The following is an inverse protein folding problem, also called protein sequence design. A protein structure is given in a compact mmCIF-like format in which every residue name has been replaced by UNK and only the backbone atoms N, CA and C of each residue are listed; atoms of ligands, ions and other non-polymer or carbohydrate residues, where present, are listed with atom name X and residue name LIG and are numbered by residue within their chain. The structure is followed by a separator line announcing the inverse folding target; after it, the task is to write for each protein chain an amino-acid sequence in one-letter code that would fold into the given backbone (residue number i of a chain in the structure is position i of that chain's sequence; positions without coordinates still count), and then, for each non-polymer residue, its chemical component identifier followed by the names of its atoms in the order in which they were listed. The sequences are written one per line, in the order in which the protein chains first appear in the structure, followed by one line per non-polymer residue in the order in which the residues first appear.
data_IF_141128612075
#
_entry.id   IF_141128612075
#
_cell.length_a   1.000
_cell.length_b   1.000
_cell.length_c   1.000
_cell.angle_alpha   90.00
_cell.angle_beta   90.00
_cell.angle_gamma   90.00
#
_symmetry.space_group_name_H-M   'P 1'
#
loop_
_entity.id
_entity.type
_entity.pdbx_description
1 polymer ?
#
# COMPACT_ATOMS: atom_id res chain seq x y z
N UNK A 1 66.67 35.62 52.47
CA UNK A 1 67.75 34.84 51.73
C UNK A 1 67.02 34.35 50.36
N UNK A 2 67.14 35.20 49.25
CA UNK A 2 67.90 34.71 47.65
C UNK A 2 66.92 33.34 47.14
N UNK A 3 66.46 33.02 46.18
CA UNK A 3 66.76 33.09 45.06
C UNK A 3 65.17 32.51 44.00
N UNK A 4 64.68 32.85 43.54
CA UNK A 4 64.95 33.30 42.13
C UNK A 4 64.68 32.20 41.05
N UNK A 5 64.08 32.95 39.99
CA UNK A 5 63.69 32.59 38.65
C UNK A 5 63.08 31.45 38.22
N UNK A 6 62.33 31.26 37.22
CA UNK A 6 62.28 31.80 35.55
C UNK A 6 60.96 30.38 35.42
N UNK A 7 60.10 30.50 34.42
CA UNK A 7 60.12 31.47 32.86
C UNK A 7 59.40 29.88 32.41
N UNK A 8 58.45 30.06 31.74
CA UNK A 8 57.79 28.94 31.10
C UNK A 8 56.74 29.44 30.33
N UNK A 9 57.29 30.04 28.94
CA UNK A 9 56.27 30.37 28.34
C UNK A 9 55.39 29.76 27.72
N UNK A 10 54.31 29.49 27.50
CA UNK A 10 52.47 28.53 27.75
C UNK A 10 52.13 29.46 25.60
N UNK A 11 52.90 28.42 25.08
CA UNK A 11 52.41 28.39 23.56
C UNK A 11 50.59 28.25 23.95
N UNK A 12 49.94 28.98 23.11
CA UNK A 12 48.44 29.50 22.86
C UNK A 12 48.41 28.20 22.00
N UNK A 13 48.03 26.67 21.71
CA UNK A 13 47.23 26.06 20.62
C UNK A 13 46.35 26.97 20.16
N UNK A 14 46.33 27.46 19.14
CA UNK A 14 44.62 28.23 18.74
C UNK A 14 44.12 26.86 18.40
N UNK A 15 42.89 26.24 18.83
CA UNK A 15 41.91 25.72 18.98
C UNK A 15 41.35 25.99 17.24
N UNK A 16 41.45 25.95 16.29
CA UNK A 16 40.54 26.29 15.08
C UNK A 16 39.12 25.86 14.81
N UNK A 17 38.25 27.09 15.15
CA UNK A 17 36.69 26.43 15.03
C UNK A 17 36.45 26.15 13.77
N UNK A 18 36.05 24.77 13.75
CA UNK A 18 35.52 24.08 12.38
C UNK A 18 34.59 24.84 12.17
N UNK A 19 34.65 25.16 11.17
CA UNK A 19 33.09 26.61 10.53
C UNK A 19 32.31 25.04 10.23
N UNK A 20 31.17 24.45 11.25
CA UNK A 20 30.44 23.12 10.76
C UNK A 20 29.16 24.16 9.38
N UNK A 21 29.80 24.12 8.02
CA UNK A 21 28.79 24.33 6.84
C UNK A 21 27.54 23.70 7.57
N UNK A 22 25.98 23.96 7.62
CA UNK A 22 24.95 23.07 7.33
C UNK A 22 24.23 22.33 6.27
N UNK A 23 25.12 22.36 5.13
CA UNK A 23 24.79 21.92 3.94
C UNK A 23 24.34 20.38 3.93
N UNK A 24 23.59 19.74 4.92
CA UNK A 24 23.51 18.37 4.77
C UNK A 24 22.01 18.51 5.74
N UNK A 25 21.13 19.24 5.96
CA UNK A 25 19.91 18.61 6.71
C UNK A 25 18.63 19.20 5.70
N UNK A 26 18.62 19.17 4.32
CA UNK A 26 17.58 19.58 3.11
C UNK A 26 17.08 18.32 3.19
N UNK A 27 17.04 17.32 3.33
CA UNK A 27 16.63 15.86 2.06
C UNK A 27 15.59 15.53 3.31
N UNK A 28 16.05 15.29 5.10
CA UNK A 28 15.35 15.05 6.20
C UNK A 28 13.94 16.13 6.58
N UNK A 29 14.52 16.71 6.34
CA UNK A 29 13.41 18.46 7.03
C UNK A 29 12.38 18.57 5.27
N UNK A 30 12.74 18.16 4.31
CA UNK A 30 11.34 18.21 2.98
C UNK A 30 10.58 17.17 3.45
N UNK A 31 11.32 15.80 3.36
CA UNK A 31 10.49 14.62 4.03
C UNK A 31 9.49 15.06 4.84
N UNK A 32 9.70 15.15 6.31
CA UNK A 32 9.00 15.58 7.05
C UNK A 32 8.03 16.69 7.06
N UNK A 33 8.43 17.61 6.23
CA UNK A 33 7.25 18.82 5.54
C UNK A 33 6.35 17.90 4.62
N UNK A 34 6.46 16.98 3.93
CA UNK A 34 5.64 17.06 2.88
C UNK A 34 5.23 15.42 3.90
N UNK A 35 5.17 14.97 4.75
CA UNK A 35 4.51 13.66 5.44
C UNK A 35 3.40 15.01 5.82
N UNK A 36 3.96 15.65 7.19
CA UNK A 36 3.25 16.91 7.63
C UNK A 36 2.08 17.58 6.73
N UNK A 37 2.30 17.90 5.70
CA UNK A 37 1.22 18.27 4.84
C UNK A 37 0.26 17.41 3.89
N UNK A 38 0.98 16.26 4.11
CA UNK A 38 -0.27 14.75 4.01
C UNK A 38 -1.17 14.39 5.16
N UNK A 39 -0.44 14.97 6.57
CA UNK A 39 -1.44 14.96 7.24
C UNK A 39 -2.46 15.88 7.85
N UNK A 40 -2.09 17.31 7.52
CA UNK A 40 -2.63 18.30 7.55
C UNK A 40 -4.08 18.19 6.41
N UNK A 41 -3.29 16.97 5.41
CA UNK A 41 -4.94 17.30 3.96
C UNK A 41 -5.63 15.84 3.92
N UNK A 42 -5.59 14.98 5.18
CA UNK A 42 -6.41 13.91 5.63
C UNK A 42 -7.51 15.04 6.82
N UNK A 43 -6.96 15.72 7.82
CA UNK A 43 -7.44 16.39 8.43
C UNK A 43 -8.72 17.39 7.69
N UNK A 44 -8.09 18.07 6.67
CA UNK A 44 -9.20 18.49 5.57
C UNK A 44 -9.78 17.41 5.01
N UNK A 45 -9.82 16.66 4.51
CA UNK A 45 -10.63 15.45 3.86
C UNK A 45 -11.93 15.64 4.97
N UNK A 46 -11.27 15.16 6.40
CA UNK A 46 -11.74 14.90 7.50
C UNK A 46 -13.30 15.65 7.11
N UNK A 47 -12.85 17.15 7.49
CA UNK A 47 -13.43 18.29 7.62
C UNK A 47 -14.64 18.64 6.43
N UNK A 48 -13.96 18.63 5.68
CA UNK A 48 -14.77 18.79 4.59
C UNK A 48 -15.54 18.60 3.59
N UNK A 49 -14.90 16.61 3.80
CA UNK A 49 -15.09 15.78 2.18
C UNK A 49 -13.72 16.35 1.27
N UNK A 50 -13.62 14.64 0.73
CA UNK A 50 -12.45 14.49 -0.39
C UNK A 50 -13.25 15.11 -1.59
N UNK A 51 -13.87 15.61 -1.82
CA UNK A 51 -14.38 16.17 -3.11
C UNK A 51 -13.89 17.85 -2.96
N UNK A 52 -14.18 18.79 -2.07
CA UNK A 52 -13.97 19.97 -1.78
C UNK A 52 -12.64 20.49 -1.23
N UNK A 53 -11.76 19.22 -1.05
CA UNK A 53 -10.23 19.66 -0.82
C UNK A 53 -9.87 20.30 -2.03
N UNK A 54 -8.71 21.82 -1.56
CA UNK A 54 -7.91 22.04 -2.67
C UNK A 54 -6.87 22.34 -2.27
N UNK A 55 -6.15 23.04 -2.77
CA UNK A 55 -4.18 22.51 -2.20
C UNK A 55 -4.32 24.34 -1.26
N UNK A 56 -4.95 25.35 -1.30
CA UNK A 56 -5.69 26.27 -0.87
C UNK A 56 -5.71 26.10 0.86
N UNK A 57 -7.11 25.30 0.90
CA UNK A 57 -7.13 24.31 2.42
C UNK A 57 -5.93 23.97 2.67
N UNK A 58 -5.43 22.64 2.29
CA UNK A 58 -3.96 22.77 2.73
C UNK A 58 -2.70 23.34 3.27
N UNK A 59 -2.34 24.38 2.42
CA UNK A 59 -1.71 25.79 2.86
C UNK A 59 -2.40 25.95 3.77
N UNK A 60 -3.20 26.38 3.94
CA UNK A 60 -3.69 27.16 5.48
C UNK A 60 -3.70 26.46 6.29
N UNK A 61 -3.87 24.87 6.36
CA UNK A 61 -4.03 23.66 7.31
C UNK A 61 -2.56 23.70 7.75
N UNK A 62 -1.90 23.09 6.75
CA UNK A 62 -0.01 22.85 7.26
C UNK A 62 0.55 23.37 7.11
N UNK A 63 0.24 24.91 6.98
CA UNK A 63 1.10 26.19 6.76
C UNK A 63 2.41 26.17 5.82
N UNK A 64 2.36 25.02 5.36
CA UNK A 64 2.88 24.73 3.96
C UNK A 64 2.92 25.66 2.63
N UNK A 65 4.17 26.35 1.80
CA UNK A 65 3.36 27.31 0.65
C UNK A 65 3.10 26.90 -0.18
N UNK A 66 2.22 27.69 -0.81
CA UNK A 66 1.10 27.16 -2.11
C UNK A 66 2.45 26.21 -3.27
N UNK A 67 3.80 27.38 -3.77
CA UNK A 67 4.57 26.57 -4.43
C UNK A 67 5.56 25.43 -3.75
N UNK A 68 5.66 25.29 -3.00
CA UNK A 68 6.09 23.78 -2.37
C UNK A 68 5.19 22.85 -2.31
N UNK A 69 3.77 23.30 -2.54
CA UNK A 69 2.96 21.66 -2.21
C UNK A 69 2.43 21.54 -4.24
N UNK A 70 2.63 22.43 -4.88
CA UNK A 70 2.69 22.08 -6.27
C UNK A 70 4.03 21.66 -6.51
N UNK A 71 5.53 21.89 -5.90
CA UNK A 71 6.29 21.46 -6.34
C UNK A 71 6.28 19.88 -5.84
N UNK A 72 5.75 19.31 -4.89
CA UNK A 72 5.22 18.00 -4.16
C UNK A 72 4.59 16.88 -4.99
N UNK A 73 3.50 17.82 -5.31
CA UNK A 73 1.98 16.96 -5.46
C UNK A 73 1.67 17.73 -6.80
N UNK A 74 1.82 18.19 -7.79
CA UNK A 74 1.93 18.85 -8.97
C UNK A 74 0.24 19.68 -9.24
N UNK A 75 -0.31 18.95 -8.73
CA UNK A 75 -1.67 19.47 -8.70
C UNK A 75 -2.93 18.54 -7.35
N UNK A 76 -3.95 19.29 -7.56
CA UNK A 76 -5.00 18.39 -6.60
C UNK A 76 -5.31 16.96 -6.52
N UNK A 77 -5.36 16.09 -7.72
CA UNK A 77 -5.43 15.03 -7.87
C UNK A 77 -4.05 14.14 -7.64
N UNK A 78 -2.97 14.83 -7.76
CA UNK A 78 -1.61 14.34 -7.52
C UNK A 78 -1.18 14.33 -5.82
N UNK A 79 -1.98 15.34 -5.09
CA UNK A 79 -1.98 15.45 -3.78
C UNK A 79 -3.03 14.54 -3.29
N UNK A 80 -4.46 14.27 -3.89
CA UNK A 80 -5.16 13.13 -2.99
C UNK A 80 -4.72 12.09 -3.46
N UNK A 81 -4.00 11.79 -4.60
CA UNK A 81 -3.55 9.85 -4.76
C UNK A 81 -2.24 9.50 -3.79
N UNK A 82 -1.36 11.10 -3.26
CA UNK A 82 -0.51 11.11 -2.40
C UNK A 82 -0.75 10.91 -0.88
N UNK A 83 -1.92 11.36 -0.90
CA UNK A 83 -2.93 11.06 0.53
C UNK A 83 -2.91 10.09 0.72
N UNK A 84 -3.49 9.26 -0.41
CA UNK A 84 -4.64 7.79 -0.64
C UNK A 84 -3.14 6.92 0.29
N UNK A 85 -1.98 7.09 -0.62
CA UNK A 85 -0.72 6.45 -0.42
C UNK A 85 -0.40 6.42 0.75
N UNK A 86 -0.45 8.03 1.69
CA UNK A 86 0.28 7.64 2.90
C UNK A 86 -0.54 7.07 3.69
N UNK A 87 -1.83 7.02 3.78
CA UNK A 87 -2.80 6.18 4.60
C UNK A 87 -2.31 4.94 4.14
N UNK A 88 -2.56 4.76 3.24
CA UNK A 88 -1.93 3.03 2.84
C UNK A 88 -1.07 2.59 4.06
N UNK A 89 0.42 3.49 4.09
CA UNK A 89 1.62 3.07 5.09
C UNK A 89 1.18 1.68 6.00
N UNK A 90 0.51 1.57 6.94
CA UNK A 90 0.32 0.59 7.97
C UNK A 90 0.04 -0.64 7.26
N UNK A 91 -1.39 -0.25 6.26
CA UNK A 91 -1.53 -1.49 5.23
C UNK A 91 -0.53 -2.22 4.59
N UNK A 92 0.31 -1.61 3.87
CA UNK A 92 1.63 -1.56 2.73
C UNK A 92 2.60 -2.75 4.23
N UNK A 93 2.72 -1.98 5.00
CA UNK A 93 3.63 -2.24 5.70
C UNK A 93 3.31 -3.97 6.07
N UNK A 94 2.59 -4.44 6.77
CA UNK A 94 1.18 -5.64 7.32
C UNK A 94 1.32 -6.55 6.02
N UNK A 95 1.27 -5.77 4.92
CA UNK A 95 0.64 -6.90 3.66
C UNK A 95 1.88 -7.47 2.93
N UNK A 96 3.06 -6.15 2.92
CA UNK A 96 4.44 -6.69 2.83
C UNK A 96 4.65 -8.10 3.28
N UNK A 97 4.91 -7.70 4.60
CA UNK A 97 5.20 -9.26 5.97
C UNK A 97 4.68 -10.45 5.37
N UNK A 98 3.16 -10.02 4.94
CA UNK A 98 2.26 -11.53 4.68
C UNK A 98 3.40 -11.83 3.48
N UNK A 99 3.51 -10.85 2.06
CA UNK A 99 3.79 -11.00 0.79
C UNK A 99 4.79 -12.14 0.54
N UNK A 100 5.75 -11.81 1.74
CA UNK A 100 7.16 -12.81 1.77
C UNK A 100 7.18 -13.59 2.66
N UNK A 101 6.21 -13.50 3.77
CA UNK A 101 5.64 -14.89 4.74
C UNK A 101 5.84 -16.16 4.29
N UNK A 102 5.88 -17.39 5.39
CA UNK A 102 5.73 -18.31 4.91
C UNK A 102 4.31 -19.15 5.16
N UNK A 103 4.29 -20.36 4.03
CA UNK A 103 2.74 -20.37 4.19
C UNK A 103 2.01 -20.47 3.08
N UNK A 104 0.76 -21.20 2.21
CA UNK A 104 0.01 -21.28 1.47
C UNK A 104 0.17 -19.95 0.33
N UNK A 105 -0.21 -19.70 -0.86
CA UNK A 105 -0.07 -18.61 -1.56
C UNK A 105 -1.48 -18.32 -1.34
N UNK A 106 -2.37 -19.07 -1.32
CA UNK A 106 -3.70 -18.47 -1.42
C UNK A 106 -4.33 -18.09 0.27
N UNK A 107 -3.44 -18.56 1.32
CA UNK A 107 -4.10 -17.83 2.47
C UNK A 107 -3.04 -16.16 2.55
N UNK A 108 -2.38 -16.43 2.14
CA UNK A 108 -1.31 -15.03 1.80
C UNK A 108 -1.97 -14.08 1.25
N UNK A 109 -2.50 -14.29 -0.25
CA UNK A 109 -3.60 -13.70 -1.02
C UNK A 109 -4.69 -13.02 0.17
N UNK A 110 -5.47 -14.16 0.34
CA UNK A 110 -6.36 -13.39 0.90
C UNK A 110 -6.32 -12.27 2.25
N UNK A 111 -5.41 -13.41 3.06
CA UNK A 111 -4.75 -12.36 3.93
C UNK A 111 -4.43 -10.44 3.20
N UNK A 112 -3.82 -10.48 2.56
CA UNK A 112 -3.42 -8.99 1.73
C UNK A 112 -4.70 -8.74 0.97
N UNK A 113 -5.77 -9.36 0.36
CA UNK A 113 -6.43 -8.48 -0.10
C UNK A 113 -7.74 -8.29 0.59
N UNK A 114 -8.04 -9.42 2.13
CA UNK A 114 -9.30 -8.91 2.96
C UNK A 114 -8.95 -7.89 3.71
N UNK A 115 -7.10 -7.39 3.95
CA UNK A 115 -6.29 -6.22 4.46
C UNK A 115 -6.70 -5.05 4.09
N UNK A 116 -6.89 -4.99 2.59
CA UNK A 116 -6.91 -3.69 1.51
C UNK A 116 -8.36 -3.33 1.86
N UNK A 117 -9.38 -4.72 1.33
CA UNK A 117 -10.56 -3.50 2.24
C UNK A 117 -10.54 -2.98 3.38
N UNK A 118 -10.26 -3.93 4.37
CA UNK A 118 -10.24 -3.44 5.93
C UNK A 118 -9.77 -2.19 5.98
N UNK A 119 -8.77 -1.89 5.02
CA UNK A 119 -8.36 -0.45 5.23
C UNK A 119 -9.37 0.17 4.98
N UNK A 120 -9.82 0.45 3.59
CA UNK A 120 -11.01 1.02 3.30
C UNK A 120 -12.06 1.08 4.02
N UNK A 121 -12.44 -0.02 4.71
CA UNK A 121 -13.48 0.20 6.19
C UNK A 121 -13.59 1.08 7.35
N UNK A 122 -11.98 0.95 7.35
CA UNK A 122 -11.43 1.09 9.13
C UNK A 122 -11.30 3.07 8.33
N UNK A 123 -11.32 3.46 7.57
CA UNK A 123 -11.12 5.02 6.95
C UNK A 123 -12.37 5.70 6.82
N UNK A 124 -13.17 6.27 7.91
CA UNK A 124 -14.48 6.85 7.80
C UNK A 124 -14.78 7.67 5.91
N UNK A 125 -13.99 8.31 5.80
CA UNK A 125 -14.23 9.19 4.12
C UNK A 125 -13.64 8.22 3.51
N UNK A 126 -12.97 7.42 3.73
CA UNK A 126 -12.29 6.80 2.43
C UNK A 126 -13.76 5.52 1.68
N UNK A 127 -14.01 4.75 3.27
CA UNK A 127 -15.50 4.37 2.96
C UNK A 127 -16.51 5.15 2.71
N UNK A 128 -16.74 6.31 2.76
CA UNK A 128 -17.99 6.88 1.96
C UNK A 128 -17.77 7.21 0.83
N UNK A 129 -16.73 7.51 0.11
CA UNK A 129 -16.16 7.83 -1.22
C UNK A 129 -16.57 6.40 -1.69
N UNK A 130 -16.10 5.54 -1.37
CA UNK A 130 -16.34 4.03 -1.78
C UNK A 130 -17.56 3.39 -1.79
N UNK A 131 -18.51 4.05 -0.94
CA UNK A 131 -20.05 3.93 -1.00
C UNK A 131 -20.50 4.78 -2.34
N UNK A 132 -20.26 6.45 -2.39
CA UNK A 132 -20.79 6.90 -3.43
C UNK A 132 -20.07 7.18 -4.83
N UNK A 133 -18.78 6.15 -4.58
CA UNK A 133 -17.55 6.81 -5.54
C UNK A 133 -18.02 5.79 -7.00
N UNK A 134 -18.43 5.13 -7.39
CA UNK A 134 -18.62 4.24 -8.43
C UNK A 134 -19.39 5.38 -9.09
N UNK A 135 -20.35 6.52 -9.10
CA UNK A 135 -20.92 7.55 -9.83
C UNK A 135 -19.98 8.86 -10.22
N UNK A 136 -19.07 8.95 -9.48
CA UNK A 136 -18.24 10.12 -9.62
C UNK A 136 -16.87 10.15 -9.98
N UNK A 137 -16.45 11.61 -10.92
CA UNK A 137 -14.70 11.40 -11.26
C UNK A 137 -13.97 11.22 -10.26
N UNK A 138 -13.86 11.46 -9.37
CA UNK A 138 -13.19 10.70 -8.21
C UNK A 138 -12.56 9.72 -8.12
N UNK A 139 -13.43 8.64 -8.36
CA UNK A 139 -13.13 7.32 -8.58
C UNK A 139 -12.07 6.78 -9.54
N UNK A 140 -11.66 7.74 -10.40
CA UNK A 140 -10.51 7.60 -11.39
C UNK A 140 -9.27 7.98 -9.95
N UNK A 141 -9.16 8.62 -9.35
CA UNK A 141 -7.78 9.12 -8.29
C UNK A 141 -8.31 7.59 -7.32
N UNK A 142 -9.58 7.30 -6.72
CA UNK A 142 -9.43 6.41 -5.85
C UNK A 142 -8.54 4.87 -6.77
N UNK A 143 -9.03 4.76 -7.92
CA UNK A 143 -8.95 3.33 -8.53
C UNK A 143 -7.51 3.44 -9.03
N UNK A 144 -7.06 4.87 -9.06
CA UNK A 144 -5.47 4.99 -9.62
C UNK A 144 -4.34 4.27 -8.34
N UNK A 145 -4.74 5.02 -7.38
CA UNK A 145 -4.41 4.95 -6.05
C UNK A 145 -4.50 3.19 -5.22
N UNK A 146 -5.27 2.62 -5.38
CA UNK A 146 -5.51 1.24 -5.44
C UNK A 146 -4.85 -0.03 -6.01
N UNK A 147 -4.60 1.36 -7.43
CA UNK A 147 -3.71 -0.02 -8.46
C UNK A 147 -2.39 0.07 -8.00
N UNK A 148 -1.65 1.39 -7.56
CA UNK A 148 -0.62 1.69 -7.37
C UNK A 148 -0.04 1.18 -5.58
N UNK A 149 -1.08 0.86 -5.02
CA UNK A 149 -0.98 0.33 -3.63
C UNK A 149 -1.34 -1.49 -3.37
N UNK A 150 -2.26 -1.86 -3.64
CA UNK A 150 -2.59 -3.22 -3.41
C UNK A 150 -2.39 -3.94 -4.59
N UNK A 151 -2.77 -3.41 -6.27
CA UNK A 151 -2.28 -3.53 -7.13
C UNK A 151 -0.87 -4.40 -7.55
N UNK A 152 0.05 -3.46 -7.26
CA UNK A 152 1.51 -3.82 -7.23
C UNK A 152 1.38 -4.50 -6.31
N UNK A 153 1.43 -5.02 -4.89
CA UNK A 153 1.68 -5.80 -4.34
C UNK A 153 1.33 -7.28 -4.61
N UNK A 154 -0.34 -7.34 -5.05
CA UNK A 154 -0.91 -9.04 -5.13
C UNK A 154 -0.37 -9.27 -6.92
N UNK A 155 -0.11 -8.16 -7.82
CA UNK A 155 0.99 -8.72 -9.11
C UNK A 155 2.07 -9.07 -8.58
N UNK A 156 3.04 -8.66 -7.76
CA UNK A 156 4.39 -9.47 -7.28
C UNK A 156 4.09 -10.77 -7.11
N UNK A 157 2.66 -10.81 -5.93
CA UNK A 157 2.70 -12.09 -4.97
C UNK A 157 2.54 -13.46 -6.48
N UNK A 158 1.81 -12.68 -7.45
CA UNK A 158 1.08 -13.67 -8.36
C UNK A 158 2.18 -14.30 -9.42
N UNK A 159 2.80 -12.93 -10.19
CA UNK A 159 4.15 -13.18 -10.69
C UNK A 159 5.13 -14.31 -10.30
N UNK A 160 5.00 -14.08 -8.86
CA UNK A 160 6.00 -14.64 -8.34
C UNK A 160 5.55 -16.34 -8.36
N UNK A 161 4.31 -16.34 -7.68
CA UNK A 161 3.56 -17.86 -8.13
C UNK A 161 3.71 -18.25 -9.54
N UNK A 162 3.55 -17.25 -10.60
CA UNK A 162 4.05 -18.09 -12.13
C UNK A 162 5.34 -18.25 -11.83
N UNK A 163 6.57 -17.41 -11.59
CA UNK A 163 7.67 -17.41 -12.03
C UNK A 163 8.18 -19.52 -11.76
N UNK A 164 7.46 -19.65 -9.95
CA UNK A 164 7.77 -20.84 -9.34
C UNK A 164 6.92 -21.55 -9.90
N UNK A 165 6.10 -21.93 -11.11
CA UNK A 165 5.03 -22.97 -11.37
C UNK A 165 4.57 -23.19 -10.16
N UNK A 166 3.87 -22.45 -8.96
CA UNK A 166 2.58 -22.43 -8.67
C UNK A 166 1.52 -21.87 -8.83
N UNK A 167 1.09 -21.50 -9.94
CA UNK A 167 0.19 -20.65 -10.43
C UNK A 167 0.24 -20.58 -12.11
N UNK A 168 -1.12 -21.14 -12.66
CA UNK A 168 -1.06 -20.51 -14.23
C UNK A 168 -1.73 -19.36 -14.29
N UNK A 169 -1.06 -18.34 -14.88
CA UNK A 169 -1.94 -16.81 -14.97
C UNK A 169 -2.42 -17.00 -16.53
N UNK A 170 -3.80 -16.12 -16.31
CA UNK A 170 -4.60 -16.15 -17.45
C UNK A 170 -4.02 -15.39 -18.13
N UNK A 171 -4.29 -15.30 -19.90
CA UNK A 171 -3.79 -14.59 -21.04
C UNK A 171 -3.96 -13.07 -20.74
N UNK A 172 -4.75 -12.90 -19.90
CA UNK A 172 -4.80 -11.34 -19.51
C UNK A 172 -4.90 -10.94 -18.31
N UNK A 173 -3.79 -11.09 -17.33
CA UNK A 173 -3.31 -10.71 -15.75
C UNK A 173 -3.41 -9.25 -15.73
N UNK A 174 -3.58 -8.27 -16.92
CA UNK A 174 -4.08 -6.97 -16.14
C UNK A 174 -5.03 -6.39 -16.12
N UNK A 175 -5.99 -7.68 -17.02
CA UNK A 175 -7.67 -7.24 -17.14
C UNK A 175 -7.88 -8.02 -15.15
N UNK A 176 -7.36 -9.54 -14.81
CA UNK A 176 -7.77 -9.74 -13.79
C UNK A 176 -7.88 -9.19 -12.86
N UNK A 177 -6.31 -8.48 -12.63
CA UNK A 177 -6.19 -7.41 -11.65
C UNK A 177 -7.06 -6.30 -11.54
N UNK A 178 -7.41 -5.39 -12.39
CA UNK A 178 -8.54 -4.38 -12.51
C UNK A 178 -9.71 -5.05 -12.48
N UNK A 179 -10.06 -6.23 -12.73
CA UNK A 179 -10.96 -6.69 -12.14
C UNK A 179 -11.32 -7.17 -10.41
N UNK A 180 -10.25 -7.65 -10.46
CA UNK A 180 -9.80 -8.01 -8.37
C UNK A 180 -9.85 -6.70 -7.36
N UNK A 181 -9.17 -5.10 -8.18
CA UNK A 181 -9.42 -4.03 -7.98
C UNK A 181 -10.79 -3.47 -7.76
N UNK A 182 -11.48 -3.57 -9.17
CA UNK A 182 -12.86 -3.64 -8.63
C UNK A 182 -13.79 -3.92 -7.63
N UNK A 183 -13.46 -5.48 -7.26
CA UNK A 183 -14.50 -6.13 -6.32
C UNK A 183 -14.07 -5.75 -5.14
N UNK A 184 -12.35 -5.06 -5.02
CA UNK A 184 -11.95 -4.88 -3.31
C UNK A 184 -13.07 -3.86 -3.58
N UNK A 185 -13.10 -2.75 -4.06
CA UNK A 185 -14.21 -1.43 -3.43
C UNK A 185 -14.96 -1.51 -3.57
N UNK A 186 -15.61 -2.41 -4.55
CA UNK A 186 -17.38 -3.11 -4.29
C UNK A 186 -17.53 -3.49 -2.87
N UNK A 187 -16.77 -4.70 -2.34
CA UNK A 187 -16.59 -4.86 -1.07
C UNK A 187 -16.16 -4.28 0.03
N UNK A 188 -15.26 -3.04 -0.23
CA UNK A 188 -14.67 -2.50 1.04
C UNK A 188 -15.88 -0.89 0.59
N UNK A 189 -17.36 -1.26 0.16
CA UNK A 189 -18.22 0.08 0.24
C UNK A 189 -19.34 -0.49 1.50
N UNK A 190 -18.91 -1.66 1.48
CA UNK A 190 -20.31 -2.79 2.62
C UNK A 190 -19.73 -2.47 3.48
N UNK A 191 -20.57 -2.22 4.63
CA UNK A 191 -20.52 -2.60 5.96
C UNK A 191 -20.14 -3.88 6.55
N UNK A 192 -18.87 -4.19 7.55
CA UNK A 192 -19.07 -5.33 8.11
C UNK A 192 -18.40 -5.10 9.42
N UNK A 193 -18.95 -6.20 10.62
CA UNK A 193 -19.07 -6.18 11.92
C UNK A 193 -17.63 -6.49 12.26
N UNK A 194 -17.18 -7.45 11.78
CA UNK A 194 -15.61 -7.66 12.21
C UNK A 194 -14.85 -8.17 10.79
N UNK A 195 -13.83 -8.15 11.02
CA UNK A 195 -12.61 -8.63 9.41
C UNK A 195 -12.24 -9.79 9.42
N UNK A 196 -13.13 -10.98 9.97
CA UNK A 196 -13.78 -12.40 9.70
C UNK A 196 -14.69 -12.38 8.73
N UNK A 197 -15.80 -11.23 8.92
CA UNK A 197 -16.52 -11.14 7.34
C UNK A 197 -16.22 -11.08 6.32
N UNK A 198 -15.33 -10.03 6.10
CA UNK A 198 -14.56 -9.23 5.28
C UNK A 198 -13.75 -10.74 4.33
N UNK A 199 -13.01 -11.44 4.96
CA UNK A 199 -12.42 -12.91 4.66
C UNK A 199 -13.00 -13.34 4.30
N UNK A 200 -14.25 -13.78 4.69
CA UNK A 200 -15.27 -15.13 4.32
C UNK A 200 -15.55 -14.16 3.10
N UNK A 201 -16.29 -13.23 2.49
CA UNK A 201 -16.51 -12.85 1.76
C UNK A 201 -15.21 -12.56 0.42
N UNK A 202 -14.11 -12.29 0.91
CA UNK A 202 -12.82 -12.69 -0.02
C UNK A 202 -12.77 -13.98 -0.67
N UNK A 203 -13.08 -15.12 0.25
CA UNK A 203 -13.08 -16.30 0.36
C UNK A 203 -13.77 -16.95 -0.68
N UNK A 204 -14.69 -16.42 -0.56
CA UNK A 204 -16.40 -16.91 -1.18
C UNK A 204 -16.27 -16.35 -2.76
N UNK A 205 -15.90 -14.84 -2.77
CA UNK A 205 -16.36 -14.23 -4.35
C UNK A 205 -15.07 -14.29 -4.66
N UNK A 206 -13.62 -13.73 -4.41
CA UNK A 206 -12.38 -13.33 -4.77
C UNK A 206 -11.52 -14.87 -5.20
N UNK A 207 -11.31 -15.32 -4.07
CA UNK A 207 -10.52 -16.72 -4.07
C UNK A 207 -10.90 -17.26 -5.07
N UNK A 208 -11.57 -18.09 -5.47
CA UNK A 208 -12.16 -18.82 -6.58
C UNK A 208 -12.00 -18.43 -8.16
N UNK A 209 -12.22 -16.88 -8.23
CA UNK A 209 -11.35 -16.77 -9.04
C UNK A 209 -10.21 -16.92 -9.49
N UNK A 210 -9.33 -16.61 -8.46
CA UNK A 210 -7.52 -16.75 -8.83
C UNK A 210 -7.10 -18.06 -9.33
N UNK A 211 -8.15 -19.07 -8.97
CA UNK A 211 -7.79 -20.53 -9.92
C UNK A 211 -6.32 -21.49 -9.02
N UNK A 212 -6.18 -20.92 -7.87
CA UNK A 212 -5.07 -20.93 -6.67
C UNK A 212 -4.82 -22.39 -6.66
N UNK A 213 -3.33 -22.79 -6.61
CA UNK A 213 -3.52 -24.58 -5.95
C UNK A 213 -3.74 -24.47 -4.65
N UNK A 214 -4.47 -25.67 -4.20
CA UNK A 214 -5.33 -25.53 -3.03
C UNK A 214 -6.35 -24.68 -2.30
N UNK A 215 -6.83 -24.03 -3.43
CA UNK A 215 -8.55 -23.67 -3.30
C UNK A 215 -9.53 -24.91 -3.45
N UNK A 216 -10.38 -24.32 -3.29
CA UNK A 216 -11.96 -25.38 -3.93
C UNK A 216 -11.90 -26.08 -5.32
N UNK A 217 -11.39 -24.90 -6.42
CA UNK A 217 -11.14 -25.45 -7.41
C UNK A 217 -9.69 -26.14 -8.07
N UNK A 218 -8.97 -25.92 -7.07
CA UNK A 218 -7.60 -26.60 -7.12
C UNK A 218 -7.47 -28.15 -6.67
N UNK A 219 -8.55 -28.12 -5.37
CA UNK A 219 -8.50 -29.74 -4.89
C UNK A 219 -9.44 -30.48 -5.82
N UNK A 220 -10.57 -29.53 -6.64
CA UNK A 220 -11.41 -30.62 -7.67
C UNK A 220 -10.66 -30.62 -9.05
N UNK A 221 -9.82 -29.84 -9.74
CA UNK A 221 -8.92 -29.83 -10.54
C UNK A 221 -7.72 -31.48 -10.26
N UNK A 222 -7.22 -31.47 -9.32
CA UNK A 222 -6.23 -32.23 -8.65
C UNK A 222 -7.24 -33.91 -9.18
N UNK A 223 -8.35 -33.57 -8.51
CA UNK A 223 -9.00 -34.93 -8.00
C UNK A 223 -9.34 -35.44 -9.32
N UNK A 224 -9.97 -34.63 -10.37
CA UNK A 224 -10.36 -34.76 -11.62
C UNK A 224 -9.22 -35.44 -12.45
N UNK A 225 -8.11 -35.51 -12.37
CA UNK A 225 -6.84 -35.51 -12.94
C UNK A 225 -6.55 -36.86 -11.87
N UNK A 226 -6.49 -36.85 -10.93
CA UNK A 226 -6.46 -38.04 -10.51
C UNK A 226 -7.37 -39.19 -10.96
N UNK A 227 -8.33 -38.87 -11.20
CA UNK A 227 -9.43 -39.76 -11.58
C UNK A 227 -9.11 -40.13 -12.86
N UNK A 228 -8.92 -39.48 -13.93
CA UNK A 228 -8.34 -39.54 -15.19
C UNK A 228 -7.18 -40.70 -15.24
N UNK A 229 -6.30 -40.41 -14.59
CA UNK A 229 -5.00 -41.39 -14.31
C UNK A 229 -5.50 -42.35 -13.97
N UNK A 230 -6.53 -42.29 -13.08
CA UNK A 230 -7.04 -43.70 -12.45
C UNK A 230 -7.78 -44.81 -13.64
N UNK A 231 -8.69 -43.73 -14.78
CA UNK A 231 -9.25 -44.18 -15.81
C UNK A 231 -8.20 -44.85 -16.80
N UNK A 232 -7.68 -44.16 -17.35
CA UNK A 232 -6.18 -44.45 -18.45
C UNK A 232 -5.40 -45.85 -17.56
N UNK A 233 -4.71 -45.82 -16.38
CA UNK A 233 -4.90 -46.84 -15.43
C UNK A 233 -5.76 -48.47 -15.92
N UNK A 234 -7.17 -48.39 -16.15
CA UNK A 234 -7.92 -49.20 -16.22
C UNK A 234 -8.12 -50.06 -17.61
N UNK A 235 -7.97 -48.57 -18.33
CA UNK A 235 -8.15 -49.27 -20.26
C UNK A 235 -7.11 -49.75 -20.94
N UNK A 236 -5.61 -49.63 -19.79
CA UNK A 236 -4.48 -50.53 -20.26
C UNK A 236 -4.31 -51.25 -19.58
N UNK A 237 -5.70 -52.32 -18.99
CA UNK A 237 -5.16 -53.67 -18.67
C UNK A 237 -6.19 -54.90 -19.77
N UNK A 238 -5.21 -55.44 -19.80
CA UNK A 238 -5.60 -56.72 -21.18
C UNK A 238 -6.65 -57.58 -20.67
#
# INVERSE_FOLDING_TARGET
MRHDRRGGSSREVGIATIDANPRGSGAGSALGGREAALDASAIVVERIGFRDVTIDHVVRESGVSRATLYRWFGNREGLLLALLQHLAGPYLERSGQIAVGLGPLEERLEQVIAGGIESICNTPWIHKVAQEGLLHDDFSIFLAAHKSITGALVRSMLEGAAASGQWTPPDDLERLLEWLLHQMLVLGADDYAAFEEVRQRVAIYIMPVLALPGGAQGEVAERLERIERKLDGLADRP
#
